data_IF_888710726566
#
_entry.id   IF_888710726566
#
_cell.length_a   1.000
_cell.length_b   1.000
_cell.length_c   1.000
_cell.angle_alpha   90.00
_cell.angle_beta   90.00
_cell.angle_gamma   90.00
#
_symmetry.space_group_name_H-M   'P 1'
#
loop_
_entity.id
_entity.type
_entity.pdbx_description
1 polymer ?
#
# COMPACT_ATOMS: atom_id res chain seq x y z
N UNK A 1 -9.03 -8.80 11.94
CA UNK A 1 -8.93 -8.34 10.97
C UNK A 1 -9.55 -8.37 9.36
N UNK A 2 -10.09 -7.82 9.44
CA UNK A 2 -11.28 -7.85 7.97
C UNK A 2 -10.35 -6.49 7.11
N UNK A 3 -10.07 -6.73 5.55
CA UNK A 3 -9.40 -6.36 4.83
C UNK A 3 -10.43 -5.30 4.31
N UNK A 4 -10.87 -4.07 4.52
CA UNK A 4 -11.64 -3.39 3.54
C UNK A 4 -11.14 -3.36 2.19
N UNK A 5 -11.59 -3.80 0.84
CA UNK A 5 -10.53 -3.91 -0.01
C UNK A 5 -11.27 -2.50 -0.71
N UNK A 6 -10.75 -1.53 -1.33
CA UNK A 6 -11.16 -0.67 -1.91
C UNK A 6 -11.11 -0.99 -3.18
N UNK A 7 -11.85 -1.34 -4.19
CA UNK A 7 -12.11 -2.14 -5.48
C UNK A 7 -12.78 -1.04 -6.12
N UNK A 8 -12.56 -0.43 -7.56
CA UNK A 8 -12.95 -0.04 -8.26
C UNK A 8 -14.41 -0.79 -8.61
N UNK A 9 -15.25 -0.38 -9.17
CA UNK A 9 -16.76 -1.00 -9.26
C UNK A 9 -16.26 -1.81 -10.46
N UNK A 10 -15.82 -1.93 -11.35
CA UNK A 10 -15.48 -2.77 -12.56
C UNK A 10 -15.05 -4.45 -11.91
N UNK A 11 -13.95 -3.93 -11.29
CA UNK A 11 -13.29 -4.74 -10.53
C UNK A 11 -14.22 -5.69 -9.37
N UNK A 12 -14.79 -5.16 -8.74
CA UNK A 12 -16.26 -5.78 -7.96
C UNK A 12 -17.26 -6.42 -8.93
N UNK A 13 -17.43 -5.96 -9.36
CA UNK A 13 -18.22 -6.40 -10.53
C UNK A 13 -18.10 -7.97 -11.09
N UNK A 14 -16.79 -8.20 -11.42
CA UNK A 14 -16.27 -9.27 -12.09
C UNK A 14 -16.03 -10.03 -10.83
N UNK A 15 -15.84 -9.84 -10.20
CA UNK A 15 -15.77 -10.39 -8.37
C UNK A 15 -17.10 -11.34 -8.26
N UNK A 16 -18.26 -10.22 -8.32
CA UNK A 16 -19.31 -10.91 -8.12
C UNK A 16 -19.86 -11.86 -9.29
N UNK A 17 -20.00 -11.30 -10.60
CA UNK A 17 -20.06 -12.42 -11.19
C UNK A 17 -19.70 -14.25 -11.12
N UNK A 18 -18.48 -14.15 -10.80
CA UNK A 18 -17.41 -14.99 -10.49
C UNK A 18 -18.08 -15.36 -9.47
N UNK A 19 -18.27 -14.81 -8.45
CA UNK A 19 -19.05 -15.73 -7.11
C UNK A 19 -19.95 -16.85 -7.20
N UNK A 20 -21.14 -15.42 -8.34
CA UNK A 20 -22.17 -16.42 -8.94
C UNK A 20 -21.96 -17.65 -9.63
N UNK A 21 -21.54 -16.98 -10.69
CA UNK A 21 -21.58 -18.02 -12.00
C UNK A 21 -20.08 -19.61 -11.68
N UNK A 22 -19.57 -19.37 -10.62
CA UNK A 22 -17.88 -19.80 -10.62
C UNK A 22 -16.80 -20.01 -12.14
N UNK A 23 -15.88 -20.45 -12.50
CA UNK A 23 -14.88 -20.37 -13.35
C UNK A 23 -15.30 -19.86 -14.13
N UNK A 24 -14.85 -18.56 -15.02
CA UNK A 24 -15.38 -17.92 -16.23
C UNK A 24 -14.05 -17.74 -17.12
N UNK A 25 -14.16 -18.01 -18.47
CA UNK A 25 -13.28 -17.73 -19.77
C UNK A 25 -13.45 -15.99 -20.08
N UNK A 26 -12.43 -15.63 -20.25
CA UNK A 26 -12.57 -14.17 -20.98
C UNK A 26 -13.20 -14.00 -22.09
N UNK A 27 -13.28 -14.64 -22.64
CA UNK A 27 -14.73 -15.21 -23.87
C UNK A 27 -15.81 -14.84 -23.05
N UNK A 28 -16.31 -16.04 -22.26
CA UNK A 28 -17.61 -15.84 -21.45
C UNK A 28 -17.77 -14.36 -20.31
N UNK A 29 -16.93 -13.83 -20.10
CA UNK A 29 -16.48 -12.69 -19.42
C UNK A 29 -16.91 -11.55 -19.98
N UNK A 30 -16.71 -11.19 -21.59
CA UNK A 30 -16.66 -10.31 -22.15
C UNK A 30 -18.45 -9.65 -22.72
N UNK A 31 -19.07 -10.57 -22.92
CA UNK A 31 -20.56 -10.35 -23.14
C UNK A 31 -21.13 -9.31 -21.97
N UNK A 32 -20.77 -9.63 -20.54
CA UNK A 32 -20.87 -8.57 -19.40
C UNK A 32 -20.20 -7.50 -19.24
N UNK A 33 -19.53 -7.50 -20.26
CA UNK A 33 -18.46 -6.00 -19.72
C UNK A 33 -17.66 -5.45 -21.12
N UNK A 34 -19.01 -5.02 -21.89
CA UNK A 34 -19.44 -4.43 -22.90
C UNK A 34 -18.44 -3.08 -23.06
N UNK A 35 -18.48 -2.48 -21.53
CA UNK A 35 -17.81 -1.08 -21.83
C UNK A 35 -16.27 -0.96 -21.83
N UNK A 36 -15.53 -2.27 -21.42
CA UNK A 36 -14.17 -2.18 -21.54
C UNK A 36 -13.57 -3.06 -22.49
N UNK A 37 -12.49 -2.83 -23.08
CA UNK A 37 -12.00 -3.36 -23.72
C UNK A 37 -10.99 -4.74 -23.68
N UNK A 38 -11.09 -5.77 -24.36
CA UNK A 38 -10.83 -7.01 -24.08
C UNK A 38 -9.43 -7.08 -23.45
N UNK A 39 -8.76 -6.20 -23.95
CA UNK A 39 -7.17 -5.57 -23.55
C UNK A 39 -6.43 -5.15 -21.82
N UNK A 40 -8.07 -4.49 -22.08
CA UNK A 40 -8.30 -3.54 -20.53
C UNK A 40 -8.69 -5.08 -19.56
N UNK A 41 -9.69 -5.62 -19.43
CA UNK A 41 -10.68 -6.68 -19.04
C UNK A 41 -9.54 -7.99 -18.63
N UNK A 42 -8.30 -8.28 -19.69
CA UNK A 42 -7.02 -9.30 -18.82
C UNK A 42 -6.37 -8.75 -18.48
N UNK A 43 -6.11 -7.16 -18.17
CA UNK A 43 -4.95 -6.18 -17.58
C UNK A 43 -5.40 -6.20 -16.05
N UNK A 44 -6.71 -5.97 -15.86
CA UNK A 44 -7.65 -6.02 -15.06
C UNK A 44 -7.87 -7.75 -14.09
N UNK A 45 -7.96 -9.15 -15.20
CA UNK A 45 -7.99 -9.64 -14.10
C UNK A 45 -6.69 -10.50 -13.57
N UNK A 46 -5.73 -9.78 -14.56
CA UNK A 46 -3.88 -10.16 -14.19
C UNK A 46 -4.07 -9.45 -13.10
N UNK A 47 -4.48 -7.91 -12.88
CA UNK A 47 -4.21 -7.30 -11.07
C UNK A 47 -5.08 -8.08 -10.45
N UNK A 48 -5.75 -8.45 -10.33
CA UNK A 48 -7.16 -9.03 -9.00
C UNK A 48 -6.94 -10.34 -9.00
N UNK A 49 -5.92 -11.05 -9.89
CA UNK A 49 -4.93 -12.35 -9.55
C UNK A 49 -3.78 -12.00 -8.39
N UNK A 50 -2.92 -10.75 -8.98
CA UNK A 50 -1.77 -10.48 -7.99
C UNK A 50 -2.41 -9.44 -6.91
N UNK A 51 -3.39 -9.10 -6.53
CA UNK A 51 -4.05 -8.87 -5.62
C UNK A 51 -4.33 -9.93 -4.65
N UNK A 52 -4.31 -11.03 -5.14
CA UNK A 52 -5.13 -12.31 -4.45
C UNK A 52 -6.46 -12.84 -4.16
N UNK A 53 -7.25 -11.92 -5.18
CA UNK A 53 -8.83 -12.11 -5.42
C UNK A 53 -8.98 -13.48 -6.23
N UNK A 54 -8.62 -13.46 -7.16
CA UNK A 54 -8.53 -14.67 -8.41
C UNK A 54 -7.49 -15.51 -8.08
N UNK A 55 -8.30 -16.76 -8.86
CA UNK A 55 -6.99 -17.48 -8.89
C UNK A 55 -7.15 -17.86 -10.73
N UNK A 56 -6.30 -18.66 -11.40
CA UNK A 56 -7.20 -19.48 -12.79
C UNK A 56 -6.48 -20.39 -13.07
N UNK A 57 -7.16 -21.44 -13.39
CA UNK A 57 -6.93 -23.00 -14.58
C UNK A 57 -7.07 -22.62 -15.77
N UNK A 58 -6.23 -23.90 -16.20
CA UNK A 58 -6.42 -24.18 -17.71
C UNK A 58 -7.65 -24.84 -18.05
N UNK A 59 -8.50 -24.81 -18.62
CA UNK A 59 -9.42 -25.69 -19.57
C UNK A 59 -8.75 -26.85 -20.20
N UNK A 60 -9.80 -28.11 -20.44
CA UNK A 60 -9.10 -28.70 -21.65
C UNK A 60 -8.71 -28.68 -22.92
N UNK A 61 -9.27 -27.20 -23.14
CA UNK A 61 -9.43 -26.53 -24.38
C UNK A 61 -8.04 -25.59 -24.63
N UNK A 62 -7.69 -25.60 -23.46
CA UNK A 62 -6.30 -25.07 -23.37
C UNK A 62 -6.38 -23.66 -23.19
N UNK A 63 -7.75 -22.42 -23.29
CA UNK A 63 -8.14 -22.09 -22.60
C UNK A 63 -8.13 -21.47 -21.49
N UNK A 64 -7.45 -20.01 -20.28
CA UNK A 64 -7.52 -19.72 -19.23
C UNK A 64 -8.78 -19.23 -18.95
N UNK A 65 -9.17 -19.78 -17.37
CA UNK A 65 -10.41 -19.62 -17.18
C UNK A 65 -9.84 -19.11 -15.56
N UNK A 66 -10.36 -17.98 -15.20
CA UNK A 66 -10.19 -17.33 -13.62
C UNK A 66 -11.85 -17.64 -12.37
N UNK A 67 -11.60 -17.69 -11.35
CA UNK A 67 -12.27 -18.14 -10.62
C UNK A 67 -11.79 -17.74 -9.10
N UNK A 68 -12.69 -17.74 -8.19
CA UNK A 68 -12.57 -16.64 -7.06
C UNK A 68 -11.24 -17.50 -6.22
N UNK A 69 -10.78 -16.92 -5.75
CA UNK A 69 -9.59 -17.82 -4.66
C UNK A 69 -10.26 -18.35 -3.51
N UNK A 70 -10.01 -19.20 -3.01
CA UNK A 70 -10.93 -19.90 -1.36
C UNK A 70 -10.70 -18.55 -0.60
N UNK A 71 -9.98 -18.38 -0.54
CA UNK A 71 -9.34 -16.72 0.39
C UNK A 71 -10.35 -15.89 0.72
N UNK A 72 -10.43 -15.46 -0.62
CA UNK A 72 -11.69 -14.05 -1.25
C UNK A 72 -12.94 -14.55 -1.40
N UNK A 73 -13.41 -15.94 -1.27
CA UNK A 73 -14.60 -16.02 -1.10
C UNK A 73 -15.37 -15.34 -0.32
N UNK A 74 -15.37 -15.32 1.22
CA UNK A 74 -16.07 -15.46 1.88
C UNK A 74 -15.34 -13.32 2.44
N UNK A 75 -14.74 -13.19 1.64
CA UNK A 75 -14.40 -11.11 1.88
C UNK A 75 -15.33 -10.57 1.37
N UNK A 76 -16.32 -9.82 1.74
CA UNK A 76 -17.42 -8.88 1.03
C UNK A 76 -16.61 -8.17 0.41
N UNK A 77 -17.43 -8.33 -1.14
CA UNK A 77 -17.21 -7.24 -2.37
C UNK A 77 -17.59 -5.71 -1.84
N UNK A 78 -16.73 -4.63 -1.21
CA UNK A 78 -16.75 -3.31 -1.24
C UNK A 78 -16.33 -2.71 -2.02
N UNK A 79 -17.26 -1.95 -2.96
CA UNK A 79 -16.77 -0.68 -3.83
C UNK A 79 -16.53 0.16 -3.04
N UNK A 80 -15.59 1.09 -3.31
CA UNK A 80 -15.75 2.58 -3.01
C UNK A 80 -17.18 3.35 -3.55
N UNK A 81 -18.02 3.44 -3.22
CA UNK A 81 -18.73 4.49 -3.86
C UNK A 81 -18.28 5.56 -4.55
N UNK A 82 -18.08 6.27 -5.34
CA UNK A 82 -17.31 7.31 -6.00
C UNK A 82 -17.90 8.49 -4.73
N UNK A 83 -17.23 8.58 -3.84
CA UNK A 83 -17.09 9.83 -3.14
C UNK A 83 -16.91 10.82 -3.99
N UNK A 84 -17.90 11.98 -4.25
CA UNK A 84 -17.66 13.08 -5.14
C UNK A 84 -16.55 13.39 -4.94
N UNK A 85 -15.42 13.92 -5.48
CA UNK A 85 -13.98 14.42 -5.04
C UNK A 85 -14.60 15.31 -3.91
N UNK A 86 -14.20 15.24 -2.53
CA UNK A 86 -13.97 15.64 -1.37
C UNK A 86 -14.33 17.07 -2.13
N UNK A 87 -14.96 17.76 -1.99
CA UNK A 87 -15.92 19.30 -2.56
C UNK A 87 -14.54 20.15 -1.62
N UNK A 88 -13.94 20.41 -2.43
CA UNK A 88 -12.10 21.13 -1.71
C UNK A 88 -12.83 21.95 -0.53
N UNK A 89 -12.26 21.26 0.63
CA UNK A 89 -12.16 22.22 1.85
C UNK A 89 -11.79 23.77 1.76
N UNK A 90 -12.10 24.70 2.25
CA UNK A 90 -11.99 25.81 2.05
C UNK A 90 -10.56 25.89 2.28
N UNK A 91 -10.06 26.15 1.94
CA UNK A 91 -8.46 26.20 1.85
C UNK A 91 -8.05 27.42 3.14
N UNK A 92 -7.92 26.69 4.43
CA UNK A 92 -7.34 27.51 5.65
C UNK A 92 -6.19 28.15 5.16
N UNK A 93 -6.26 29.65 5.28
CA UNK A 93 -5.24 30.34 4.98
C UNK A 93 -4.12 29.77 5.61
N UNK A 94 -3.12 29.40 4.03
CA UNK A 94 -1.67 28.75 4.45
C UNK A 94 -1.10 30.04 5.59
N UNK A 95 -0.62 29.35 6.45
CA UNK A 95 0.19 30.65 7.16
C UNK A 95 1.65 30.57 6.76
N UNK A 96 2.33 31.98 6.38
CA UNK A 96 3.13 32.18 5.29
C UNK A 96 4.96 31.42 6.29
N UNK A 97 5.47 31.02 5.48
CA UNK A 97 6.47 29.87 6.11
C UNK A 97 7.13 31.10 7.00
N UNK A 98 7.46 30.35 8.00
CA UNK A 98 8.43 31.00 9.28
C UNK A 98 9.53 30.95 8.76
N UNK A 99 10.38 32.01 8.57
CA UNK A 99 11.48 32.41 8.17
C UNK A 99 12.19 32.51 9.81
N UNK A 100 13.42 31.24 9.72
CA UNK A 100 14.12 30.94 10.77
C UNK A 100 15.20 31.39 10.20
N UNK A 101 15.85 32.36 10.75
CA UNK A 101 16.82 33.10 10.28
C UNK A 101 18.22 32.64 11.41
N UNK A 102 18.39 31.47 10.87
CA UNK A 102 19.55 30.08 11.00
C UNK A 102 20.77 30.77 11.25
N UNK A 103 21.32 31.76 10.85
CA UNK A 103 22.61 32.72 11.07
C UNK A 103 22.35 33.64 11.90
N UNK A 104 21.85 34.62 12.39
CA UNK A 104 21.55 35.60 13.11
C UNK A 104 21.99 35.12 14.94
N UNK A 105 23.54 35.19 14.98
CA UNK A 105 23.69 35.01 15.97
C UNK A 105 25.07 34.27 16.18
N UNK A 106 25.90 34.35 17.12
CA UNK A 106 27.07 33.47 17.68
C UNK A 106 26.24 32.40 18.64
N UNK A 107 26.61 31.01 18.07
CA UNK A 107 25.92 29.79 18.25
C UNK A 107 26.91 29.59 19.85
N UNK A 108 26.43 29.66 21.03
CA UNK A 108 27.37 29.47 22.00
C UNK A 108 26.81 28.04 22.00
N UNK A 109 27.44 26.80 22.13
CA UNK A 109 27.05 25.73 22.90
C UNK A 109 26.55 25.62 24.05
N UNK A 110 25.35 24.67 24.82
CA UNK A 110 25.57 25.01 26.24
C UNK A 110 26.84 24.12 26.67
N UNK A 111 26.97 25.20 27.80
CA UNK A 111 28.36 24.33 28.28
C UNK A 111 27.84 22.78 29.17
N UNK A 112 28.72 21.65 28.59
CA UNK A 112 28.26 20.16 28.91
C UNK A 112 28.39 20.32 30.17
N UNK A 113 27.04 19.02 30.89
CA UNK A 113 27.20 19.07 32.81
C UNK A 113 28.65 18.84 32.82
N UNK A 114 28.89 19.17 34.71
CA UNK A 114 30.03 18.17 34.60
C UNK A 114 30.15 16.86 34.55
N UNK A 115 31.19 16.25 34.09
CA UNK A 115 31.20 14.86 34.19
C UNK A 115 30.70 14.22 35.49
N UNK A 116 30.46 12.90 34.91
CA UNK A 116 30.54 12.23 36.48
C UNK A 116 31.36 11.98 37.03
N UNK A 117 31.32 11.45 38.24
CA UNK A 117 32.46 10.94 38.98
C UNK A 117 33.35 9.71 38.14
N UNK A 118 34.06 10.05 38.61
CA UNK A 118 35.03 8.61 37.65
C UNK A 118 35.43 8.30 35.98
N UNK A 119 34.66 9.56 35.69
CA UNK A 119 34.58 9.47 34.35
C UNK A 119 36.03 9.83 33.60
N UNK A 120 37.28 9.82 34.11
CA UNK A 120 38.21 10.25 33.94
C UNK A 120 39.26 9.28 34.64
N UNK A 121 38.61 7.87 35.21
CA UNK A 121 39.78 7.24 35.79
C UNK A 121 40.18 6.64 34.96
N UNK A 122 39.98 6.34 33.58
CA UNK A 122 40.93 5.44 32.57
C UNK A 122 41.98 6.15 32.80
N UNK A 123 42.17 7.59 32.41
CA UNK A 123 43.62 7.82 32.87
C UNK A 123 44.76 7.41 33.91
N UNK A 124 44.24 6.79 34.52
CA UNK A 124 44.22 6.43 36.23
C UNK A 124 45.03 4.40 35.73
N UNK A 125 44.31 4.28 34.74
CA UNK A 125 44.40 2.83 34.58
C UNK A 125 46.13 2.47 33.96
N UNK A 126 47.11 2.03 34.79
CA UNK A 126 48.41 1.67 34.09
C UNK A 126 48.11 0.49 33.28
N UNK A 127 47.07 -0.39 32.25
CA UNK A 127 46.97 -1.02 31.83
C UNK A 127 47.17 -0.34 29.64
N UNK A 128 48.01 0.52 29.90
CA UNK A 128 48.91 0.84 28.61
C UNK A 128 49.49 -0.25 27.81
N UNK A 129 49.26 -1.05 26.77
CA UNK A 129 49.11 -2.51 26.21
C UNK A 129 50.12 -2.73 26.31
N UNK A 130 50.87 -3.34 26.83
CA UNK A 130 52.08 -4.46 26.24
C UNK A 130 52.87 -4.45 24.54
N UNK A 131 53.17 -3.36 23.89
CA UNK A 131 53.12 -3.91 23.03
C UNK A 131 54.19 -5.01 22.49
N UNK A 132 53.31 -6.14 22.39
CA UNK A 132 54.13 -7.64 21.90
C UNK A 132 54.48 -6.97 20.38
#
# INVERSE_FOLDING_TARGET
>A
MTRKSTLSIESAAVIVHLKAHGASTAVALRPHFPDVSRTALLKRLGNLVALGWLDFSWNSDGDKAWFVRSSARAIGVHTAAHEPAHQAETALPVAAPRRVNVMTGIYVPPRSSALRPGAMDFKGCPSVGYRC
#
